data_IF_803690877522
#
_entry.id   IF_803690877522
#
_cell.length_a   1.000
_cell.length_b   1.000
_cell.length_c   1.000
_cell.angle_alpha   90.00
_cell.angle_beta   90.00
_cell.angle_gamma   90.00
#
_symmetry.space_group_name_H-M   'P 1'
#
loop_
_entity.id
_entity.type
_entity.pdbx_description
1 polymer ?
#
# COMPACT_ATOMS: atom_id res chain seq x y z
N UNK A 1 -13.17 -14.63 4.11
CA UNK A 1 -13.34 -13.27 5.30
C UNK A 1 -12.18 -13.51 6.34
N UNK A 2 -11.42 -13.90 6.66
CA UNK A 2 -10.42 -13.49 7.55
C UNK A 2 -10.94 -12.44 8.66
N UNK A 3 -11.48 -13.25 9.88
CA UNK A 3 -12.03 -11.94 10.66
C UNK A 3 -11.95 -12.40 11.95
N UNK A 4 -10.62 -12.68 12.12
CA UNK A 4 -9.85 -13.05 13.52
C UNK A 4 -8.30 -12.37 13.61
N UNK A 5 -8.59 -11.05 14.27
CA UNK A 5 -7.59 -10.28 14.53
C UNK A 5 -7.36 -8.97 13.71
N UNK A 6 -7.96 -7.87 13.48
CA UNK A 6 -7.28 -7.03 12.57
C UNK A 6 -5.78 -7.10 12.78
N UNK A 7 -5.00 -6.74 11.76
CA UNK A 7 -3.66 -6.74 12.12
C UNK A 7 -3.29 -5.24 12.82
N UNK A 8 -2.22 -5.17 13.78
CA UNK A 8 -1.97 -3.98 14.80
C UNK A 8 -0.74 -3.56 13.93
N UNK A 9 -1.33 -2.02 13.68
CA UNK A 9 0.07 -1.15 12.64
C UNK A 9 0.47 -0.30 14.12
N UNK A 10 1.80 0.00 13.69
CA UNK A 10 2.41 1.07 14.06
C UNK A 10 3.21 2.00 13.90
N UNK A 11 2.74 3.41 14.16
CA UNK A 11 3.75 4.79 12.86
C UNK A 11 4.93 4.40 13.56
N UNK A 12 5.82 5.14 12.64
CA UNK A 12 7.61 5.40 12.86
C UNK A 12 7.49 6.89 13.36
N UNK A 13 8.76 6.97 14.38
CA UNK A 13 9.16 8.17 14.69
C UNK A 13 10.54 8.37 14.49
N UNK A 14 11.17 9.76 13.84
CA UNK A 14 12.54 9.76 14.04
C UNK A 14 13.12 9.56 14.95
N UNK A 15 14.52 9.17 15.20
CA UNK A 15 15.31 9.10 16.76
C UNK A 15 16.30 10.34 16.52
N UNK A 16 16.33 10.70 15.27
CA UNK A 16 17.68 11.66 14.78
C UNK A 16 16.61 12.50 14.15
N UNK A 17 17.21 13.88 14.01
CA UNK A 17 16.89 14.79 12.53
C UNK A 17 17.67 13.95 11.30
N UNK A 18 16.57 14.10 10.58
CA UNK A 18 16.88 13.15 9.10
C UNK A 18 17.79 14.27 8.31
N UNK A 19 18.98 13.45 7.87
CA UNK A 19 20.50 14.39 7.09
C UNK A 19 19.99 14.36 5.48
N UNK A 20 21.29 14.97 5.06
CA UNK A 20 21.15 14.74 3.39
C UNK A 20 21.68 13.30 3.27
N UNK A 21 22.33 12.42 3.80
CA UNK A 21 22.94 11.19 3.49
C UNK A 21 21.94 9.94 2.77
N UNK A 22 20.83 10.37 3.51
CA UNK A 22 19.79 9.41 2.85
C UNK A 22 19.60 8.05 4.15
N UNK A 23 20.24 8.50 5.17
CA UNK A 23 20.43 7.34 6.60
C UNK A 23 19.70 7.38 7.70
N UNK A 24 18.48 7.24 7.95
CA UNK A 24 17.95 7.80 8.79
C UNK A 24 17.55 7.25 9.68
N UNK A 25 17.18 7.45 10.71
CA UNK A 25 16.78 7.02 12.32
C UNK A 25 15.41 6.48 12.34
N UNK A 26 14.78 5.84 12.47
CA UNK A 26 13.72 5.59 13.25
C UNK A 26 13.52 4.40 13.96
N UNK A 27 12.01 4.76 14.73
CA UNK A 27 11.49 3.48 15.69
C UNK A 27 10.15 3.37 15.72
N UNK A 28 9.44 2.20 15.68
CA UNK A 28 8.12 1.95 16.29
C UNK A 28 7.73 2.65 17.26
N UNK A 29 6.19 3.08 17.52
CA UNK A 29 5.88 3.59 18.14
C UNK A 29 4.52 2.71 18.58
N UNK A 30 3.55 3.62 19.13
CA UNK A 30 2.16 2.55 19.80
C UNK A 30 1.50 2.54 18.47
N UNK A 31 1.04 0.90 19.16
CA UNK A 31 -0.19 0.30 18.00
C UNK A 31 -1.27 0.87 17.79
N UNK A 32 -2.26 0.33 16.95
CA UNK A 32 -3.12 0.70 16.77
C UNK A 32 -3.88 -0.03 15.18
N UNK A 33 -5.20 -0.87 15.85
CA UNK A 33 -5.92 -1.69 14.68
C UNK A 33 -6.22 -1.05 13.42
N UNK A 34 -6.07 -1.47 12.22
CA UNK A 34 -6.57 -1.36 11.24
C UNK A 34 -7.40 -1.92 10.45
N UNK A 35 -8.26 -1.66 9.20
CA UNK A 35 -8.41 -2.35 8.22
C UNK A 35 -8.35 -1.99 6.61
N UNK A 36 -7.41 -2.49 5.99
CA UNK A 36 -7.30 -1.16 4.91
C UNK A 36 -7.34 -2.16 3.44
N UNK A 37 -7.53 -1.61 2.23
CA UNK A 37 -7.97 -2.40 1.06
C UNK A 37 -6.44 -2.79 0.55
N UNK A 38 -6.23 -3.49 -0.25
CA UNK A 38 -5.54 -4.11 -1.08
C UNK A 38 -6.13 -3.81 -2.99
N UNK A 39 -5.99 -3.49 -4.05
CA UNK A 39 -6.02 -4.11 -4.83
C UNK A 39 -5.50 -5.20 -5.51
N UNK A 40 -5.90 -6.34 -6.18
CA UNK A 40 -4.76 -7.51 -7.25
C UNK A 40 -5.16 -7.43 -8.22
N UNK A 41 -4.16 -7.27 -9.68
CA UNK A 41 -4.37 -7.78 -10.91
C UNK A 41 -3.13 -8.63 -10.96
N UNK A 42 -3.40 -9.70 -11.44
CA UNK A 42 -2.45 -10.52 -11.64
C UNK A 42 -2.83 -11.77 -13.21
N UNK A 43 -1.96 -12.42 -13.82
CA UNK A 43 -2.03 -13.32 -14.71
C UNK A 43 -3.25 -13.99 -14.60
N UNK A 44 -3.90 -14.58 -15.36
CA UNK A 44 -5.14 -15.72 -15.27
C UNK A 44 -4.71 -16.94 -14.81
N UNK A 45 -4.03 -17.39 -16.09
CA UNK A 45 -3.29 -18.30 -16.47
C UNK A 45 -1.24 -18.48 -15.46
N UNK A 46 -1.90 -19.01 -14.11
CA UNK A 46 -0.44 -19.09 -13.10
C UNK A 46 0.46 -19.08 -14.12
N UNK A 47 0.65 -20.26 -15.08
CA UNK A 47 2.09 -20.36 -15.67
C UNK A 47 2.70 -19.13 -16.47
N UNK A 48 1.73 -18.44 -16.70
CA UNK A 48 2.11 -16.74 -17.43
C UNK A 48 2.80 -15.83 -15.85
N UNK A 49 2.78 -16.60 -15.34
CA UNK A 49 3.35 -15.29 -13.71
C UNK A 49 4.86 -15.53 -13.89
N UNK A 50 5.85 -14.35 -14.07
CA UNK A 50 7.31 -14.45 -14.23
C UNK A 50 7.78 -14.31 -12.74
N UNK A 51 6.82 -14.73 -11.55
CA UNK A 51 7.45 -14.33 -10.07
C UNK A 51 7.50 -13.02 -9.89
N UNK A 52 7.16 -12.16 -10.14
CA UNK A 52 7.28 -10.86 -9.67
C UNK A 52 6.17 -9.97 -9.17
N UNK A 53 5.59 -9.55 -8.07
CA UNK A 53 4.77 -8.41 -7.81
C UNK A 53 5.52 -7.42 -7.91
N UNK A 54 4.56 -6.21 -8.20
CA UNK A 54 5.07 -4.87 -8.05
C UNK A 54 4.03 -4.08 -7.02
N UNK A 55 4.21 -3.91 -5.81
CA UNK A 55 3.16 -3.25 -5.01
C UNK A 55 3.33 -1.43 -4.97
N UNK A 56 2.34 -0.78 -5.30
CA UNK A 56 2.13 0.30 -5.43
C UNK A 56 1.08 0.47 -3.99
N UNK A 57 1.91 1.87 -3.97
CA UNK A 57 1.69 3.09 -3.16
C UNK A 57 0.77 4.02 -3.70
N UNK A 58 -0.55 3.54 -3.76
CA UNK A 58 -1.76 4.46 -4.75
C UNK A 58 -1.79 5.73 -3.99
N UNK A 59 -1.55 6.75 -5.54
CA UNK A 59 -1.46 8.18 -4.88
C UNK A 59 -3.13 8.49 -4.32
N UNK A 60 -2.69 9.73 -3.36
CA UNK A 60 -4.22 10.43 -2.73
C UNK A 60 -4.11 12.15 -3.15
N UNK A 61 -3.46 12.13 -3.89
CA UNK A 61 -3.04 14.11 -4.44
C UNK A 61 -4.55 14.48 -4.75
N UNK A 62 -5.28 13.80 -4.85
CA UNK A 62 -6.57 13.85 -5.36
C UNK A 62 -8.26 13.31 -4.60
N UNK A 63 -7.28 13.14 -3.15
CA UNK A 63 -8.13 12.46 -2.27
C UNK A 63 -8.99 11.66 -2.03
N UNK A 64 -8.62 10.63 -3.30
CA UNK A 64 -9.05 9.32 -3.83
C UNK A 64 -8.22 8.63 -4.16
N UNK A 65 -7.80 7.32 -3.93
CA UNK A 65 -6.85 6.06 -4.66
C UNK A 65 -6.68 6.06 -5.94
N UNK A 66 -5.63 6.76 -6.45
CA UNK A 66 -5.01 6.87 -8.04
C UNK A 66 -3.97 5.15 -8.29
N UNK A 67 -4.36 5.10 -9.44
CA UNK A 67 -3.36 3.63 -9.92
C UNK A 67 -2.56 4.36 -10.74
N UNK A 68 -1.40 5.44 -10.56
CA UNK A 68 -1.12 6.02 -11.29
C UNK A 68 -0.18 5.28 -12.02
N UNK A 69 0.65 4.49 -11.33
CA UNK A 69 1.98 3.80 -11.94
C UNK A 69 1.33 2.31 -12.45
N UNK A 70 0.19 1.78 -12.36
CA UNK A 70 -0.25 0.93 -12.95
C UNK A 70 -1.29 1.02 -13.98
N UNK A 71 -1.24 2.75 -14.13
CA UNK A 71 -2.48 3.12 -15.26
C UNK A 71 -1.20 3.46 -16.80
N UNK A 72 0.19 3.66 -16.10
CA UNK A 72 0.88 3.65 -17.45
C UNK A 72 1.37 2.40 -17.85
N UNK A 73 1.97 1.84 -16.86
CA UNK A 73 2.53 0.31 -17.22
C UNK A 73 1.68 -0.79 -17.20
N UNK A 74 0.58 -0.70 -17.16
CA UNK A 74 -0.46 -1.90 -17.05
C UNK A 74 0.14 -2.54 -18.41
N UNK A 75 -0.34 -1.74 -19.56
CA UNK A 75 0.51 -3.06 -20.95
C UNK A 75 1.98 -3.84 -20.73
N UNK A 76 2.66 -3.36 -20.31
CA UNK A 76 3.91 -4.10 -19.93
C UNK A 76 3.92 -4.83 -18.77
N UNK A 77 2.74 -4.37 -17.63
CA UNK A 77 2.74 -5.53 -16.56
C UNK A 77 2.23 -6.86 -16.82
N UNK A 78 1.38 -6.34 -17.81
CA UNK A 78 0.20 -7.28 -18.16
C UNK A 78 0.66 -8.78 -19.12
N UNK A 79 1.58 -7.74 -20.14
CA UNK A 79 2.74 -9.07 -21.42
C UNK A 79 3.53 -9.67 -20.63
N UNK A 80 4.49 -9.19 -19.90
CA UNK A 80 5.77 -9.54 -18.97
C UNK A 80 5.26 -10.28 -17.93
N UNK A 81 3.97 -10.83 -17.66
CA UNK A 81 3.58 -11.56 -16.35
C UNK A 81 3.83 -11.32 -15.42
N UNK A 82 3.41 -10.12 -14.56
CA UNK A 82 3.82 -9.84 -13.61
C UNK A 82 2.22 -9.54 -12.66
N UNK A 83 2.49 -9.47 -11.17
CA UNK A 83 1.19 -9.44 -10.40
C UNK A 83 1.60 -8.29 -10.17
N UNK A 84 0.63 -7.27 -9.74
CA UNK A 84 0.20 -6.13 -9.19
C UNK A 84 -0.54 -5.61 -8.32
N UNK A 85 -0.72 -5.15 -7.31
CA UNK A 85 -0.65 -5.07 -5.64
C UNK A 85 -0.93 -3.35 -5.73
N UNK A 86 -2.23 -2.63 -5.58
CA UNK A 86 -2.27 -1.45 -4.81
C UNK A 86 -2.78 -0.98 -3.59
N UNK A 87 -2.43 -0.93 -2.66
CA UNK A 87 -2.14 -0.56 -1.37
C UNK A 87 -2.91 1.26 -1.20
N UNK A 88 -3.98 0.61 -0.99
CA UNK A 88 -4.70 2.14 0.12
C UNK A 88 -3.99 2.53 1.55
N UNK A 89 -2.91 3.07 1.22
CA UNK A 89 -2.12 3.19 2.49
C UNK A 89 -2.32 4.59 3.50
N UNK A 90 -3.24 5.52 2.95
CA UNK A 90 -3.25 6.54 3.55
C UNK A 90 -4.77 6.93 3.82
N UNK A 91 -4.75 7.73 5.19
CA UNK A 91 -6.34 7.37 5.86
C UNK A 91 -7.50 8.43 4.59
N UNK A 92 -7.02 9.25 3.89
CA UNK A 92 -7.76 10.45 2.77
C UNK A 92 -8.30 9.28 2.10
N UNK A 93 -7.79 8.24 1.54
CA UNK A 93 -8.64 7.33 0.51
C UNK A 93 -9.63 6.75 1.42
N UNK A 94 -9.42 6.80 2.37
CA UNK A 94 -10.64 5.85 2.85
C UNK A 94 -11.66 6.91 3.84
N UNK A 95 -11.43 7.92 4.61
CA UNK A 95 -12.29 8.86 5.40
C UNK A 95 -13.14 9.69 4.51
N UNK A 96 -12.22 10.45 3.13
CA UNK A 96 -12.22 11.86 2.73
C UNK A 96 -13.91 11.68 2.42
N UNK A 97 -14.50 12.66 2.67
CA UNK A 97 -15.80 13.46 2.56
C UNK A 97 -16.30 14.39 1.49
N UNK A 98 -14.90 14.42 0.35
CA UNK A 98 -14.91 15.58 -0.50
C UNK A 98 -14.43 16.50 -0.39
N UNK A 99 -13.87 17.82 -1.27
CA UNK A 99 -12.97 18.83 -1.06
C UNK A 99 -11.83 18.48 -2.00
N UNK A 100 -10.69 19.53 -1.20
CA UNK A 100 -9.70 19.14 -2.25
C UNK A 100 -9.56 19.97 -3.42
N UNK A 101 -8.62 19.81 -4.49
CA UNK A 101 -8.33 20.26 -5.93
C UNK A 101 -9.24 20.12 -6.85
N UNK A 102 -9.45 18.77 -6.49
CA UNK A 102 -11.05 18.32 -7.40
C UNK A 102 -12.44 18.20 -6.66
N UNK A 103 -12.26 19.22 -6.06
CA UNK A 103 -14.13 19.62 -5.70
C UNK A 103 -14.83 18.31 -4.74
N UNK A 104 -16.28 18.23 -4.26
CA UNK A 104 -16.89 17.52 -3.65
C UNK A 104 -16.93 16.18 -4.34
N UNK A 105 -16.43 15.69 -5.37
CA UNK A 105 -16.66 14.36 -6.29
C UNK A 105 -15.23 13.68 -5.83
N UNK A 106 -14.12 14.03 -4.86
CA UNK A 106 -13.15 13.39 -4.41
C UNK A 106 -13.40 12.60 -3.20
N UNK A 107 -14.34 11.82 -2.96
CA UNK A 107 -14.89 11.09 -1.79
C UNK A 107 -13.80 9.72 -1.49
N UNK A 108 -13.70 9.72 -0.65
CA UNK A 108 -12.75 8.53 -0.07
C UNK A 108 -13.96 7.12 -0.22
N UNK A 109 -13.37 6.10 0.31
CA UNK A 109 -14.09 4.54 -0.27
C UNK A 109 -15.54 4.49 0.90
N UNK A 110 -15.33 4.85 2.05
CA UNK A 110 -16.32 4.74 2.81
C UNK A 110 -17.52 5.49 2.50
N UNK A 111 -17.15 6.48 1.93
CA UNK A 111 -18.62 7.74 0.83
C UNK A 111 -19.13 6.80 0.20
N UNK A 112 -17.73 6.27 -1.14
CA UNK A 112 -18.14 6.05 -2.23
C UNK A 112 -18.84 4.60 -2.51
N UNK A 113 -18.38 3.72 -1.89
CA UNK A 113 -19.45 2.36 -1.32
C UNK A 113 -19.41 1.88 0.01
N UNK A 114 -19.98 2.36 0.70
CA UNK A 114 -20.42 2.21 2.01
C UNK A 114 -20.54 0.69 2.59
N UNK A 115 -21.74 0.02 1.22
CA UNK A 115 -22.07 -1.30 1.29
C UNK A 115 -20.92 -2.62 1.57
N UNK A 116 -19.54 -1.95 1.13
CA UNK A 116 -19.15 -2.59 0.67
C UNK A 116 -17.22 -2.32 1.70
N UNK A 117 -17.49 -0.92 2.11
CA UNK A 117 -16.15 -0.71 2.39
C UNK A 117 -16.18 0.38 3.84
N UNK A 118 -17.47 0.27 4.69
CA UNK A 118 -18.08 0.62 5.94
C UNK A 118 -16.69 0.19 6.90
N UNK A 119 -16.49 -1.39 6.58
CA UNK A 119 -15.63 -1.93 7.68
C UNK A 119 -13.95 -1.17 7.73
N UNK A 120 -13.61 -0.67 6.41
CA UNK A 120 -12.29 -0.29 6.41
C UNK A 120 -12.42 0.82 8.22
N UNK A 121 -10.83 0.72 8.38
CA UNK A 121 -10.90 1.84 9.74
C UNK A 121 -9.07 2.17 9.39
N UNK A 122 -8.93 3.26 9.38
CA UNK A 122 -7.65 3.88 8.68
C UNK A 122 -6.94 4.90 10.23
N UNK A 123 -5.81 4.49 11.39
CA UNK A 123 -5.71 5.55 12.28
C UNK A 123 -4.94 6.38 12.05
N UNK A 124 -4.68 6.62 11.20
CA UNK A 124 -3.79 8.09 10.41
C UNK A 124 -2.61 7.59 10.42
N UNK A 125 -2.14 9.08 9.22
CA UNK A 125 -1.07 8.92 7.98
C UNK A 125 0.25 8.74 8.85
N UNK A 126 0.29 8.46 10.02
CA UNK A 126 1.80 7.99 11.09
C UNK A 126 1.63 6.70 10.63
N UNK A 127 0.82 5.62 10.49
CA UNK A 127 0.47 4.06 10.29
C UNK A 127 0.89 3.93 8.71
N UNK A 128 1.13 4.87 7.64
CA UNK A 128 1.31 4.58 6.40
C UNK A 128 2.24 3.99 5.84
N UNK A 129 3.04 3.85 6.79
CA UNK A 129 4.27 2.97 6.43
C UNK A 129 4.52 1.91 6.39
N UNK A 130 3.70 1.99 8.03
CA UNK A 130 3.57 -0.04 8.38
C UNK A 130 2.71 -1.09 7.81
N UNK A 131 1.45 0.01 7.64
CA UNK A 131 0.35 -0.51 6.55
C UNK A 131 1.36 -1.07 4.98
N UNK A 132 1.56 0.27 4.32
CA UNK A 132 2.42 -0.80 3.48
C UNK A 132 3.59 -1.62 3.49
N UNK A 133 4.45 -1.44 4.78
CA UNK A 133 5.10 -2.59 4.91
C UNK A 133 4.51 -3.96 5.27
N UNK A 134 3.34 -4.30 6.01
CA UNK A 134 2.65 -5.05 6.10
C UNK A 134 1.65 -5.72 5.14
N UNK A 135 1.17 -4.81 4.04
CA UNK A 135 1.00 -5.26 2.68
C UNK A 135 2.11 -6.22 1.90
N UNK A 136 3.06 -5.54 1.95
CA UNK A 136 4.07 -5.95 1.06
C UNK A 136 4.64 -7.33 1.90
N UNK A 137 4.63 -7.60 3.02
CA UNK A 137 5.19 -8.63 3.78
C UNK A 137 4.11 -9.94 3.48
N UNK A 138 2.70 -9.70 4.21
CA UNK A 138 1.93 -10.63 3.65
C UNK A 138 1.97 -11.58 2.56
N UNK A 139 1.86 -10.89 1.02
CA UNK A 139 1.79 -11.81 0.15
C UNK A 139 3.29 -12.47 -0.50
N UNK A 140 4.15 -13.23 0.78
CA UNK A 140 4.72 -14.24 1.20
C UNK A 140 4.01 -15.17 1.73
N UNK A 141 2.82 -15.01 2.64
CA UNK A 141 2.17 -15.89 3.40
C UNK A 141 1.10 -16.47 2.36
N UNK A 142 0.56 -17.56 3.42
CA UNK A 142 -0.46 -18.45 2.95
C UNK A 142 -1.41 -17.67 2.44
N UNK A 143 -2.17 -16.47 3.29
CA UNK A 143 -3.13 -15.57 2.75
C UNK A 143 -2.58 -15.02 1.95
N UNK A 144 -1.93 -13.99 1.76
CA UNK A 144 -1.45 -13.35 0.15
C UNK A 144 -0.91 -13.92 -0.67
N UNK A 145 -0.84 -15.41 -0.64
CA UNK A 145 -0.77 -16.17 -1.69
C UNK A 145 -1.99 -16.50 -2.63
N UNK A 146 -2.88 -16.90 -1.45
CA UNK A 146 -4.62 -17.02 -1.56
C UNK A 146 -5.18 -15.71 -2.45
N UNK A 147 -4.51 -14.51 -1.83
CA UNK A 147 -5.15 -13.55 -2.48
C UNK A 147 -4.66 -13.19 -3.79
N UNK A 148 -3.64 -13.89 -3.85
CA UNK A 148 -2.63 -13.68 -5.23
C UNK A 148 -3.37 -14.81 -6.48
N UNK A 149 -4.52 -15.24 -6.17
CA UNK A 149 -5.13 -16.81 -6.68
C UNK A 149 -4.23 -18.12 -6.56
N UNK A 150 -3.12 -18.08 -5.75
CA UNK A 150 -2.16 -19.31 -5.23
C UNK A 150 -1.32 -19.00 -5.91
N UNK A 151 -0.68 -17.70 -6.38
CA UNK A 151 0.52 -17.39 -6.88
C UNK A 151 1.49 -16.98 -6.00
N UNK A 152 3.40 -17.34 -5.79
CA UNK A 152 3.84 -17.71 -5.27
C UNK A 152 5.06 -16.63 -5.49
N UNK A 153 5.09 -15.20 -4.84
CA UNK A 153 5.89 -14.60 -5.58
C UNK A 153 7.74 -14.69 -5.08
N UNK A 154 8.49 -14.56 -6.04
CA UNK A 154 10.08 -14.76 -5.60
C UNK A 154 10.84 -13.58 -4.94
N UNK A 155 10.13 -11.77 -5.97
CA UNK A 155 10.47 -10.90 -6.22
C UNK A 155 8.91 -10.12 -5.62
N UNK A 156 9.30 -8.58 -4.98
CA UNK A 156 7.84 -7.70 -4.21
C UNK A 156 8.62 -6.75 -4.12
N UNK A 157 8.65 -5.73 -4.83
CA UNK A 157 9.12 -4.47 -5.68
C UNK A 157 8.06 -3.28 -5.27
N UNK A 158 8.57 -2.41 -4.30
CA UNK A 158 7.97 -1.13 -3.75
C UNK A 158 7.90 -0.32 -5.14
N UNK A 159 6.91 0.39 -5.38
CA UNK A 159 6.68 1.18 -6.87
C UNK A 159 5.72 2.28 -6.46
N UNK A 160 5.67 3.67 -6.47
CA UNK A 160 4.66 4.72 -6.27
C UNK A 160 5.33 5.98 -7.02
N UNK A 161 4.20 7.01 -7.81
CA UNK A 161 4.66 8.21 -8.41
C UNK A 161 4.58 9.62 -7.33
N UNK A 162 4.82 10.35 -8.00
CA UNK A 162 4.79 11.77 -7.70
C UNK A 162 4.34 11.45 -6.15
N UNK A 163 3.22 12.28 -5.23
CA UNK A 163 3.20 11.97 -4.04
C UNK A 163 4.01 11.06 -2.96
N UNK A 164 3.65 9.70 -3.80
CA UNK A 164 3.38 8.08 -3.38
C UNK A 164 5.00 8.44 -3.24
N UNK A 165 6.12 8.86 -4.71
CA UNK A 165 7.28 8.44 -4.45
C UNK A 165 8.13 9.31 -3.55
N UNK A 166 7.43 10.13 -2.69
CA UNK A 166 7.82 11.05 -1.53
C UNK A 166 7.45 9.91 -0.28
N UNK A 167 6.82 9.41 -0.03
CA UNK A 167 6.40 8.09 1.10
C UNK A 167 7.45 7.39 0.45
N UNK A 168 7.76 6.81 -0.75
CA UNK A 168 8.72 5.71 -0.92
C UNK A 168 9.95 6.30 -0.56
N UNK A 169 10.44 7.23 -0.54
CA UNK A 169 11.93 8.12 -0.55
C UNK A 169 11.95 8.17 0.87
N UNK A 170 10.64 8.48 2.10
CA UNK A 170 10.90 8.34 3.35
C UNK A 170 10.89 7.10 3.93
N UNK A 171 10.31 6.11 3.65
CA UNK A 171 10.46 4.82 3.03
C UNK A 171 11.48 3.89 3.05
N UNK A 172 12.22 4.38 2.48
CA UNK A 172 13.57 3.78 1.87
C UNK A 172 14.68 3.78 2.55
N UNK A 173 14.59 5.31 2.99
CA UNK A 173 15.46 5.74 4.10
C UNK A 173 15.67 5.66 5.62
N UNK A 174 13.79 5.54 6.29
CA UNK A 174 13.61 5.16 7.18
C UNK A 174 13.08 3.77 7.81
N UNK A 175 12.29 3.75 7.05
CA UNK A 175 11.58 2.17 7.31
C UNK A 175 11.59 0.96 7.19
N UNK A 176 12.60 1.19 6.07
CA UNK A 176 12.61 -0.40 5.05
C UNK A 176 13.88 -1.17 5.65
N UNK A 177 15.21 -0.16 6.17
CA UNK A 177 16.43 -0.85 7.16
C UNK A 177 15.72 -1.65 8.39
N UNK A 178 14.36 -1.18 8.98
CA UNK A 178 13.85 -1.81 10.10
C UNK A 178 12.72 -2.93 9.42
N UNK A 179 12.00 -2.84 8.27
CA UNK A 179 11.29 -3.40 7.95
C UNK A 179 11.55 -4.74 6.59
N UNK A 180 12.22 -4.45 6.28
CA UNK A 180 13.23 -5.26 5.13
C UNK A 180 12.56 -6.32 4.92
N UNK A 181 11.10 -5.56 3.65
CA UNK A 181 10.19 -6.46 3.38
C UNK A 181 10.46 -6.47 1.66
N UNK A 182 10.62 -5.07 1.04
CA UNK A 182 10.88 -4.82 -0.29
C UNK A 182 12.48 -5.42 -0.67
#
# INVERSE_FOLDING_TARGET
>A
AMRDACPLGHPYRYTDEPGDDGEWSAEPADTSPYTTRILVRRPEDPAAFNGTVVVEWLNVTSYVDVDVDFGFLAEELLREGYAWVGVTAQEVAVTSTGGGQFGDAAIGLQAWAPARYHDLSHPGDAYSYDIFSQAGAVLRTEAGQAALGGLVPDHVLADGESQSAFRLLTYVNAVHPLAQVF
#
